data_IF_591480028505
#
_entry.id   IF_591480028505
#
_cell.length_a   1.000
_cell.length_b   1.000
_cell.length_c   1.000
_cell.angle_alpha   90.00
_cell.angle_beta   90.00
_cell.angle_gamma   90.00
#
_symmetry.space_group_name_H-M   'P 1'
#
loop_
_entity.id
_entity.type
_entity.pdbx_description
1 polymer ?
#
# COMPACT_ATOMS: atom_id res chain seq x y z
N UNK A 1 -22.35 2.27 2.66
CA UNK A 1 -21.64 1.59 1.93
C UNK A 1 -20.64 0.84 3.50
N UNK A 2 -20.60 -0.17 3.52
CA UNK A 2 -19.45 -0.79 4.42
C UNK A 2 -17.86 -0.96 3.98
N UNK A 3 -17.34 -0.01 5.11
CA UNK A 3 -16.11 -0.09 4.73
C UNK A 3 -15.23 -0.88 5.58
N UNK A 4 -13.65 -1.22 5.51
CA UNK A 4 -13.00 -2.29 6.14
C UNK A 4 -12.06 -1.50 6.53
N UNK A 5 -11.01 -1.70 7.24
CA UNK A 5 -9.44 -1.28 7.09
C UNK A 5 -8.87 -2.35 7.03
N UNK A 6 -7.34 -2.18 5.96
CA UNK A 6 -6.42 -3.27 6.18
C UNK A 6 -4.92 -2.90 6.46
N UNK A 7 -4.30 -3.32 6.47
CA UNK A 7 -2.93 -3.29 6.48
C UNK A 7 -2.25 -3.23 5.19
N UNK A 8 -1.62 -1.72 4.90
CA UNK A 8 -0.86 -1.56 3.59
C UNK A 8 0.09 -2.10 3.46
N UNK A 9 1.11 -2.75 4.47
CA UNK A 9 2.39 -3.00 4.03
C UNK A 9 2.93 -4.46 4.94
N UNK A 10 2.68 -5.35 4.13
CA UNK A 10 2.94 -6.78 4.88
C UNK A 10 4.15 -6.38 5.49
N UNK A 11 4.34 -7.22 6.80
CA UNK A 11 5.32 -8.09 6.79
C UNK A 11 5.40 -9.72 6.50
N UNK A 12 6.50 -10.17 6.39
CA UNK A 12 6.98 -11.58 5.55
C UNK A 12 7.34 -12.45 6.67
N UNK A 13 7.35 -12.74 7.92
CA UNK A 13 8.16 -13.14 8.50
C UNK A 13 6.94 -14.23 9.03
N UNK A 14 7.04 -15.33 9.39
CA UNK A 14 6.30 -16.53 8.94
C UNK A 14 5.59 -16.91 7.64
N UNK A 15 5.59 -16.35 6.55
CA UNK A 15 4.57 -16.27 5.51
C UNK A 15 5.44 -16.96 4.28
N UNK A 16 5.05 -17.38 3.60
CA UNK A 16 5.65 -17.76 1.72
C UNK A 16 6.56 -19.10 2.28
N UNK A 17 5.90 -20.00 3.69
CA UNK A 17 6.92 -21.45 3.82
C UNK A 17 8.25 -20.73 4.09
N UNK A 18 8.24 -19.65 4.98
CA UNK A 18 9.15 -19.63 5.84
C UNK A 18 10.29 -18.89 4.89
N UNK A 19 9.89 -18.70 4.05
CA UNK A 19 11.48 -17.93 2.76
C UNK A 19 12.11 -16.96 3.17
N UNK A 20 11.32 -15.91 3.85
CA UNK A 20 12.15 -14.69 4.84
C UNK A 20 12.53 -15.03 5.84
N UNK A 21 12.90 -16.61 6.71
CA UNK A 21 13.67 -16.81 8.09
C UNK A 21 14.96 -16.39 7.88
N UNK A 22 15.09 -15.36 9.25
CA UNK A 22 16.68 -15.06 9.29
C UNK A 22 16.96 -13.94 8.31
N UNK A 23 16.60 -13.55 7.48
CA UNK A 23 16.49 -12.28 6.36
C UNK A 23 17.00 -11.14 7.46
N UNK A 24 16.00 -10.86 8.11
CA UNK A 24 15.71 -9.56 9.49
C UNK A 24 16.26 -10.61 10.25
N UNK A 25 16.80 -9.67 11.63
CA UNK A 25 16.92 -10.09 13.20
C UNK A 25 15.38 -9.92 13.75
N UNK A 26 15.63 -10.61 15.08
CA UNK A 26 14.29 -10.36 15.88
C UNK A 26 13.87 -9.10 16.07
N UNK A 27 14.96 -8.12 16.48
CA UNK A 27 14.26 -6.32 16.69
C UNK A 27 13.78 -6.23 15.59
N UNK A 28 14.46 -6.66 13.97
CA UNK A 28 14.12 -5.61 12.55
C UNK A 28 12.98 -6.24 12.59
N UNK A 29 12.25 -7.16 12.90
CA UNK A 29 10.93 -8.02 12.51
C UNK A 29 9.65 -7.21 13.04
N UNK A 30 10.60 -6.90 14.73
CA UNK A 30 9.70 -6.65 15.31
C UNK A 30 9.11 -5.17 15.60
N UNK A 31 10.19 -4.46 14.97
CA UNK A 31 9.63 -2.56 14.78
C UNK A 31 9.19 -2.77 13.39
N UNK A 32 9.34 -3.52 12.04
CA UNK A 32 8.60 -3.68 11.06
C UNK A 32 6.90 -3.88 11.66
N UNK A 33 6.96 -5.16 12.24
CA UNK A 33 5.46 -5.66 12.69
C UNK A 33 4.37 -4.33 13.44
N UNK A 34 5.29 -3.71 14.51
CA UNK A 34 4.87 -2.64 14.85
C UNK A 34 4.52 -1.83 14.20
N UNK A 35 5.40 -1.42 13.63
CA UNK A 35 5.21 0.53 12.78
C UNK A 35 3.89 0.06 11.44
N UNK A 36 3.94 -0.96 10.70
CA UNK A 36 3.11 -1.15 9.61
C UNK A 36 1.87 -1.08 10.47
N UNK A 37 1.46 -1.27 11.67
CA UNK A 37 -0.04 -1.79 12.65
C UNK A 37 0.00 -0.42 13.07
N UNK A 38 0.73 0.73 12.99
CA UNK A 38 0.25 2.30 13.25
C UNK A 38 -1.18 2.38 12.23
N UNK A 39 -1.86 3.96 12.71
CA UNK A 39 -2.39 4.15 12.00
C UNK A 39 -2.53 4.55 10.19
N UNK A 40 -0.84 4.91 10.06
CA UNK A 40 -0.24 5.12 8.71
C UNK A 40 -0.05 4.50 8.42
N UNK A 41 0.00 2.70 8.95
CA UNK A 41 0.15 1.35 8.16
C UNK A 41 -1.25 1.06 7.68
N UNK A 42 -2.43 1.33 7.57
CA UNK A 42 -3.51 1.15 7.62
C UNK A 42 -4.46 1.71 6.26
N UNK A 43 -4.79 1.07 5.57
CA UNK A 43 -5.73 2.00 4.41
C UNK A 43 -6.94 1.28 4.59
N UNK A 44 -8.36 2.29 4.24
CA UNK A 44 -9.65 1.68 3.81
C UNK A 44 -10.32 1.50 2.75
N UNK A 45 -11.08 0.55 2.28
CA UNK A 45 -11.79 0.12 1.49
C UNK A 45 -13.16 -0.51 1.12
N UNK A 46 -14.12 -0.58 0.51
CA UNK A 46 -15.17 -1.04 0.60
C UNK A 46 -14.96 -2.59 0.67
N UNK A 47 -15.88 -2.71 2.05
CA UNK A 47 -15.75 -4.21 2.48
C UNK A 47 -16.94 -5.36 1.86
N UNK A 48 -17.57 -4.79 0.97
CA UNK A 48 -18.19 -5.78 0.19
C UNK A 48 -17.97 -6.18 -1.00
N UNK A 49 -18.30 -8.14 -1.27
CA UNK A 49 -17.59 -7.95 -2.70
C UNK A 49 -19.08 -7.23 -3.22
N UNK A 50 -17.82 -7.17 -4.57
CA UNK A 50 -19.10 -6.58 -5.85
C UNK A 50 -18.22 -7.85 -7.31
N UNK A 51 -19.28 -7.92 -7.62
CA UNK A 51 -18.59 -8.82 -8.53
C UNK A 51 -17.32 -9.69 -8.48
N UNK A 52 -16.97 -10.15 -7.58
CA UNK A 52 -15.45 -10.83 -7.07
C UNK A 52 -14.90 -10.48 -5.67
N UNK A 53 -13.68 -10.44 -6.16
CA UNK A 53 -13.04 -10.12 -4.71
C UNK A 53 -13.02 -8.93 -3.83
N UNK A 54 -13.17 -8.06 -2.85
CA UNK A 54 -12.99 -6.97 -2.22
C UNK A 54 -11.22 -6.35 -2.82
N UNK A 55 -11.40 -5.02 -2.71
CA UNK A 55 -9.92 -4.96 -3.21
C UNK A 55 -9.22 -5.37 -2.50
N UNK A 56 -9.36 -5.64 -0.79
CA UNK A 56 -8.57 -6.24 0.06
C UNK A 56 -8.03 -7.58 -0.23
N UNK A 57 -8.83 -8.46 -0.53
CA UNK A 57 -8.75 -9.40 -1.24
C UNK A 57 -8.02 -9.92 -2.27
N UNK A 58 -8.22 -8.81 -3.15
CA UNK A 58 -7.60 -9.17 -4.61
C UNK A 58 -6.28 -9.15 -4.85
N UNK A 59 -5.53 -7.81 -3.92
CA UNK A 59 -4.65 -7.64 -3.44
C UNK A 59 -3.45 -8.64 -2.88
N UNK A 60 -3.84 -8.88 -1.86
CA UNK A 60 -3.60 -10.48 -0.97
C UNK A 60 -3.51 -11.66 -2.04
N UNK A 61 -4.12 -12.13 -2.49
CA UNK A 61 -3.80 -12.79 -3.36
C UNK A 61 -3.64 -12.99 -4.88
N UNK A 62 -3.72 -12.09 -5.24
CA UNK A 62 -2.79 -11.44 -6.50
C UNK A 62 -0.76 -12.35 -6.19
N UNK A 63 -0.87 -12.73 -7.10
CA UNK A 63 0.66 -13.18 -7.03
C UNK A 63 1.89 -12.13 -8.23
N UNK A 64 0.92 -11.04 -8.10
CA UNK A 64 1.91 -10.47 -8.73
C UNK A 64 1.77 -9.31 -7.74
N UNK A 65 0.89 -8.82 -7.17
CA UNK A 65 1.17 -7.65 -5.69
C UNK A 65 1.55 -8.08 -4.31
N UNK A 66 0.42 -9.29 -3.75
CA UNK A 66 1.12 -10.06 -2.86
C UNK A 66 1.19 -9.02 -1.59
N UNK A 67 -0.13 -8.27 -1.71
CA UNK A 67 -0.10 -6.67 -0.46
C UNK A 67 0.67 -6.31 -0.62
N UNK A 68 1.71 -5.75 -1.32
CA UNK A 68 2.32 -4.58 -1.88
C UNK A 68 1.45 -3.61 -1.87
N UNK A 69 1.55 -2.49 -1.46
CA UNK A 69 0.56 -0.98 -0.89
C UNK A 69 1.08 -0.51 -2.23
N UNK A 70 3.11 -0.09 -2.62
CA UNK A 70 2.75 0.79 -3.63
C UNK A 70 2.60 0.18 -4.57
N UNK A 71 2.50 -1.18 -5.17
CA UNK A 71 2.09 -1.91 -6.42
C UNK A 71 0.56 -1.78 -6.43
N UNK A 72 0.33 -1.75 -5.33
CA UNK A 72 -1.62 -1.29 -5.37
C UNK A 72 -2.02 -0.23 -5.30
N UNK A 73 -1.13 0.92 -5.30
CA UNK A 73 -0.94 2.18 -5.54
C UNK A 73 -0.66 2.32 -6.91
N UNK A 74 0.02 1.86 -7.46
CA UNK A 74 0.22 1.82 -8.85
C UNK A 74 -0.89 1.38 -9.68
N UNK A 75 -1.46 0.44 -9.61
CA UNK A 75 -3.02 -0.15 -10.00
C UNK A 75 -3.90 1.27 -10.02
N UNK A 76 -4.05 1.65 -8.77
CA UNK A 76 -4.83 2.96 -8.28
C UNK A 76 -4.73 3.72 -9.39
N UNK A 77 -3.25 4.85 -9.59
CA UNK A 77 -2.55 5.45 -10.28
C UNK A 77 -3.17 5.11 -11.81
N UNK A 78 -3.12 3.71 -12.24
CA UNK A 78 -3.73 3.45 -13.66
C UNK A 78 -4.87 3.44 -13.95
N UNK A 79 -5.86 3.20 -13.09
CA UNK A 79 -7.29 3.06 -12.80
C UNK A 79 -7.66 4.54 -13.36
N UNK A 80 -7.08 5.76 -11.89
CA UNK A 80 -7.62 7.07 -12.80
C UNK A 80 -7.30 7.87 -14.24
N UNK A 81 -5.99 7.04 -14.81
CA UNK A 81 -5.84 7.51 -16.30
C UNK A 81 -5.72 6.30 -17.32
N UNK A 82 -7.15 5.68 -16.69
CA UNK A 82 -7.64 4.25 -17.87
C UNK A 82 -6.70 3.74 -18.50
N UNK A 83 -5.75 3.11 -17.76
CA UNK A 83 -4.29 2.12 -18.14
C UNK A 83 -4.69 1.12 -17.55
N UNK A 84 -4.32 0.11 -18.09
CA UNK A 84 -4.33 -1.45 -17.76
C UNK A 84 -3.32 -1.91 -16.35
N UNK A 85 -3.63 -2.72 -15.99
CA UNK A 85 -3.34 -3.12 -14.45
C UNK A 85 -3.47 -4.50 -14.03
N UNK A 86 -3.06 -5.37 -13.29
CA UNK A 86 -3.31 -6.72 -12.26
C UNK A 86 -4.71 -6.41 -11.76
N UNK A 87 -4.93 -5.26 -11.21
CA UNK A 87 -6.66 -4.82 -10.43
C UNK A 87 -7.43 -4.13 -11.22
N UNK A 88 -7.34 -3.86 -12.43
CA UNK A 88 -7.89 -3.03 -13.37
C UNK A 88 -9.69 -3.95 -13.00
N UNK A 89 -9.90 -4.57 -13.13
CA UNK A 89 -11.65 -5.35 -13.18
C UNK A 89 -11.96 -5.10 -11.49
N UNK A 90 -10.89 -5.51 -10.71
CA UNK A 90 -11.58 -4.96 -9.47
C UNK A 90 -11.89 -3.61 -8.87
N UNK A 91 -10.91 -2.75 -9.59
CA UNK A 91 -10.95 -1.50 -8.81
C UNK A 91 -12.02 -0.82 -9.81
N UNK A 92 -12.41 -1.34 -11.37
CA UNK A 92 -13.40 -0.96 -12.24
C UNK A 92 -15.30 -1.43 -11.30
N UNK A 93 -14.67 -2.88 -10.89
CA UNK A 93 -16.25 -3.24 -9.42
C UNK A 93 -16.04 -1.72 -9.05
N UNK A 94 -15.11 -0.87 -8.22
CA UNK A 94 -15.74 0.04 -6.82
C UNK A 94 -15.42 1.48 -7.86
N UNK A 95 -15.41 1.64 -9.36
CA UNK A 95 -15.95 2.87 -9.35
C UNK A 95 -16.21 3.71 -8.62
N UNK A 96 -17.71 3.83 -7.76
CA UNK A 96 -17.92 4.47 -7.37
C UNK A 96 -17.53 4.92 -6.30
N UNK A 97 -16.68 4.21 -5.42
CA UNK A 97 -15.95 4.90 -4.63
C UNK A 97 -14.62 5.65 -5.21
N UNK A 98 -14.25 5.13 -6.32
CA UNK A 98 -12.96 5.87 -6.40
C UNK A 98 -12.74 6.94 -6.84
N UNK A 99 -14.32 7.45 -7.52
CA UNK A 99 -15.23 8.50 -8.32
C UNK A 99 -15.26 9.53 -6.96
N UNK A 100 -15.20 9.35 -5.69
CA UNK A 100 -15.62 10.20 -4.67
C UNK A 100 -14.19 11.04 -4.38
N UNK A 101 -13.22 10.72 -5.11
CA UNK A 101 -11.80 11.00 -4.81
C UNK A 101 -11.66 12.46 -5.86
N UNK A 102 -12.34 11.95 -7.30
CA UNK A 102 -12.24 12.89 -8.14
C UNK A 102 -10.90 12.43 -9.35
N UNK A 103 -9.67 12.61 -8.61
CA UNK A 103 -8.96 12.14 -10.17
C UNK A 103 -7.67 11.51 -8.27
N UNK A 104 -6.64 10.98 -8.99
CA UNK A 104 -5.49 10.06 -8.54
C UNK A 104 -5.56 11.10 -7.49
N UNK A 105 -4.85 12.40 -7.65
CA UNK A 105 -4.35 13.15 -6.94
C UNK A 105 -4.93 13.83 -5.52
N UNK A 106 -6.81 13.38 -5.62
CA UNK A 106 -7.31 13.84 -4.57
C UNK A 106 -7.70 12.24 -3.56
N UNK A 107 -6.89 11.36 -4.51
CA UNK A 107 -7.22 10.05 -3.53
C UNK A 107 -5.84 9.92 -2.71
N UNK A 108 -4.78 10.27 -3.36
CA UNK A 108 -3.68 10.64 -2.54
C UNK A 108 -3.63 11.47 -1.64
N UNK A 109 -4.43 12.48 -1.64
CA UNK A 109 -4.17 14.00 -0.37
C UNK A 109 -4.98 13.41 0.47
N UNK A 110 -6.39 12.48 0.10
CA UNK A 110 -7.42 12.32 1.42
C UNK A 110 -7.12 11.30 2.18
N UNK A 111 -6.16 10.26 1.27
CA UNK A 111 -5.48 9.66 2.76
C UNK A 111 -4.13 9.76 2.90
N UNK A 112 -3.77 10.96 2.78
CA UNK A 112 -2.34 11.13 3.44
C UNK A 112 -1.27 10.48 2.83
N UNK A 113 -1.41 10.22 1.66
CA UNK A 113 -0.53 9.20 1.00
C UNK A 113 0.61 10.21 0.16
N UNK A 114 0.81 11.66 -0.12
CA UNK A 114 1.39 12.66 -0.60
C UNK A 114 3.22 12.21 -0.83
N UNK A 115 4.04 11.40 0.72
CA UNK A 115 5.24 11.40 0.95
C UNK A 115 5.32 9.73 0.18
N UNK A 116 4.24 9.36 -0.80
CA UNK A 116 4.31 7.64 -1.66
C UNK A 116 4.27 7.93 -2.69
N UNK A 117 4.48 9.09 -3.35
CA UNK A 117 4.59 9.48 -4.72
C UNK A 117 5.65 10.58 -5.12
N UNK A 118 6.57 10.46 -6.19
CA UNK A 118 7.63 11.70 -6.52
C UNK A 118 6.84 13.06 -6.82
N UNK A 119 7.10 14.27 -7.31
CA UNK A 119 6.28 15.71 -7.54
C UNK A 119 5.81 15.39 -9.38
N UNK A 120 6.37 14.10 -9.72
CA UNK A 120 5.20 13.89 -11.19
C UNK A 120 4.67 13.12 -10.98
N UNK A 121 3.85 12.97 -9.45
CA UNK A 121 2.61 11.71 -9.50
C UNK A 121 2.93 10.22 -9.64
N UNK A 122 4.42 10.15 -9.75
CA UNK A 122 4.59 8.64 -9.94
C UNK A 122 5.02 7.70 -8.41
N UNK A 123 4.93 6.21 -8.62
CA UNK A 123 4.75 5.72 -7.46
C UNK A 123 6.31 5.77 -6.90
N UNK A 124 6.66 6.14 -5.28
CA UNK A 124 7.54 5.57 -5.05
C UNK A 124 7.54 4.37 -4.82
N UNK A 125 8.53 3.64 -5.37
CA UNK A 125 8.50 1.73 -4.97
C UNK A 125 9.83 1.66 -4.03
N UNK A 126 9.00 0.33 -2.85
CA UNK A 126 10.04 -0.37 -1.88
C UNK A 126 10.72 -0.84 -2.66
N UNK A 127 10.97 -1.83 -3.96
CA UNK A 127 11.71 -2.69 -4.76
C UNK A 127 11.80 -1.83 -6.21
N UNK A 128 12.49 -2.79 -6.79
CA UNK A 128 12.41 -1.57 -8.06
C UNK A 128 11.61 -2.97 -9.09
N UNK A 129 10.69 -1.41 -10.13
CA UNK A 129 9.45 -1.84 -10.81
C UNK A 129 9.83 -2.04 -12.05
N UNK A 130 8.98 -3.05 -12.48
CA UNK A 130 9.62 -3.54 -14.23
C UNK A 130 8.30 -3.76 -14.66
N UNK A 131 6.90 -2.95 -14.84
CA UNK A 131 5.94 -2.59 -15.17
C UNK A 131 5.04 -4.15 -14.86
N UNK A 132 5.13 -4.45 -13.68
CA UNK A 132 4.46 -6.11 -13.48
C UNK A 132 4.63 -7.32 -13.20
N UNK A 133 6.83 -7.05 -14.22
CA UNK A 133 6.57 -8.31 -14.83
C UNK A 133 7.17 -9.14 -13.79
N UNK A 134 8.38 -8.86 -12.88
CA UNK A 134 8.96 -9.39 -11.50
C UNK A 134 7.89 -9.91 -10.70
N UNK A 135 9.03 -11.02 -9.82
CA UNK A 135 8.17 -11.16 -8.58
C UNK A 135 8.28 -9.90 -7.89
N UNK A 136 7.02 -10.05 -7.26
CA UNK A 136 6.49 -8.55 -5.91
C UNK A 136 7.33 -8.91 -4.91
N UNK A 137 7.68 -10.41 -4.59
CA UNK A 137 8.49 -10.27 -3.05
C UNK A 137 10.32 -9.80 -3.15
N UNK A 138 10.72 -9.27 -1.97
CA UNK A 138 12.20 -9.78 -1.81
C UNK A 138 12.63 -10.69 -2.44
N UNK A 139 13.89 -10.47 -3.03
CA UNK A 139 14.34 -11.85 -4.06
C UNK A 139 15.65 -11.90 -2.93
N UNK A 140 16.61 -10.97 -2.36
CA UNK A 140 17.77 -11.17 -1.80
C UNK A 140 17.46 -10.44 -0.26
N UNK A 141 18.40 -11.06 0.24
CA UNK A 141 18.45 -10.26 1.88
C UNK A 141 18.33 -8.40 2.06
N UNK A 142 19.17 -8.32 0.68
CA UNK A 142 19.28 -6.28 0.64
C UNK A 142 18.09 -6.49 0.06
N UNK A 143 17.41 -6.85 -0.18
CA UNK A 143 15.95 -6.37 -0.96
C UNK A 143 15.02 -6.28 -0.08
N UNK A 144 15.08 -7.41 1.02
CA UNK A 144 14.11 -7.15 1.91
C UNK A 144 14.41 -5.92 2.94
N UNK A 145 15.86 -5.80 3.38
CA UNK A 145 16.03 -4.48 4.15
C UNK A 145 15.63 -3.59 3.70
N UNK A 146 15.93 -2.85 2.29
CA UNK A 146 15.81 -1.81 1.73
C UNK A 146 13.91 -1.76 1.54
N UNK A 147 13.68 -2.76 1.32
CA UNK A 147 11.71 -3.01 1.60
C UNK A 147 11.59 -2.58 2.86
N UNK A 148 11.95 -2.88 3.66
CA UNK A 148 11.86 -2.90 5.05
C UNK A 148 12.32 -1.28 5.88
N UNK A 149 13.74 -0.73 5.61
CA UNK A 149 13.54 0.68 5.68
C UNK A 149 12.97 1.85 4.78
N UNK A 150 12.67 1.70 3.78
CA UNK A 150 11.90 2.38 2.69
C UNK A 150 10.13 2.21 3.01
N UNK A 151 9.67 1.21 3.69
CA UNK A 151 8.11 1.14 4.59
C UNK A 151 8.08 1.97 5.60
N UNK A 152 9.60 1.68 6.47
CA UNK A 152 9.49 2.29 7.88
C UNK A 152 9.68 3.71 7.71
N UNK A 153 9.89 4.03 6.88
CA UNK A 153 9.85 5.97 6.63
C UNK A 153 8.67 6.02 6.15
N UNK A 154 7.91 5.34 5.30
CA UNK A 154 6.81 5.97 4.21
C UNK A 154 5.70 5.59 5.92
N UNK A 155 5.93 4.73 6.25
CA UNK A 155 4.87 4.72 7.75
C UNK A 155 5.09 6.15 8.93
N UNK A 156 6.37 6.37 8.84
CA UNK A 156 6.86 7.64 9.71
C UNK A 156 6.25 8.88 9.23
N UNK A 157 6.60 9.24 7.78
CA UNK A 157 6.12 10.47 7.37
C UNK A 157 4.85 10.43 7.50
N UNK A 158 3.63 9.19 6.71
CA UNK A 158 2.49 8.95 6.58
C UNK A 158 1.86 9.22 8.41
N UNK A 159 2.04 9.08 9.40
CA UNK A 159 1.57 9.44 10.80
C UNK A 159 2.14 10.93 11.04
N UNK A 160 3.14 10.85 10.69
CA UNK A 160 3.86 12.46 10.82
C UNK A 160 2.23 13.39 10.28
N UNK A 161 2.16 13.13 9.31
CA UNK A 161 1.31 14.16 8.18
C UNK A 161 -0.07 14.11 9.02
N UNK A 162 -0.65 13.07 8.81
CA UNK A 162 -1.96 12.97 9.89
C UNK A 162 -2.09 13.55 11.33
N UNK A 163 -0.69 13.61 12.19
CA UNK A 163 -0.94 14.39 13.51
C UNK A 163 -0.90 15.90 13.34
N UNK A 164 -0.14 15.86 11.72
CA UNK A 164 0.14 17.72 11.39
C UNK A 164 -1.72 18.07 11.31
N UNK A 165 -2.09 17.36 10.35
CA UNK A 165 -3.30 17.92 10.16
C UNK A 165 -4.65 17.66 11.29
N UNK A 166 -4.53 16.90 12.12
CA UNK A 166 -5.29 16.86 13.57
C UNK A 166 -4.89 17.75 14.09
N UNK A 167 -3.09 18.37 14.68
CA UNK A 167 -2.84 19.24 15.01
C UNK A 167 -3.40 21.25 14.47
N UNK A 168 -3.55 20.59 13.04
CA UNK A 168 -3.75 22.12 12.12
C UNK A 168 -5.42 22.36 12.84
N UNK A 169 -6.52 21.62 12.64
CA UNK A 169 -8.12 21.36 12.98
C UNK A 169 -8.23 22.23 14.44
N UNK A 170 -7.55 21.55 15.58
CA UNK A 170 -7.73 21.59 16.72
C UNK A 170 -7.20 23.51 17.31
N UNK A 171 -6.67 24.16 16.22
CA UNK A 171 -6.80 25.46 16.19
C UNK A 171 -7.24 26.53 15.42
N UNK A 172 -8.24 26.09 14.87
CA UNK A 172 -9.58 26.55 14.41
C UNK A 172 -10.97 26.62 15.50
#
# INVERSE_FOLDING_TARGET
>A
MNLSSDRMCPHFDGKYSNKFDGWLSDLEKEELKHKVRTIGGHIIFPAHKKNGFTINQARGVSRIICDRFDLTLECIRRFYRDEESPLSKTLTNYKDFFDLFIDFKGYVYFFYLQDFIDQLEQVEFSLPFDNFNRLPLPQTIDEYKQYKEHTLDLMKKRNKRILECLCQINKD
#
